data_IF_884190104772
#
_entry.id   IF_884190104772
#
_cell.length_a   1.000
_cell.length_b   1.000
_cell.length_c   1.000
_cell.angle_alpha   90.00
_cell.angle_beta   90.00
_cell.angle_gamma   90.00
#
_symmetry.space_group_name_H-M   'P 1'
#
loop_
_entity.id
_entity.type
_entity.pdbx_description
1 polymer ?
#
# COMPACT_ATOMS: atom_id res chain seq x y z
N UNK A 1 -15.25 -6.16 -25.78
CA UNK A 1 -15.34 -6.26 -24.64
C UNK A 1 -16.09 -5.55 -23.77
N UNK A 2 -16.76 -6.62 -22.50
CA UNK A 2 -17.95 -5.81 -21.71
C UNK A 2 -16.80 -5.08 -20.78
N UNK A 3 -18.10 -3.82 -20.98
CA UNK A 3 -17.78 -2.73 -20.38
C UNK A 3 -17.57 -2.80 -18.56
N UNK A 4 -16.17 -2.55 -17.99
CA UNK A 4 -15.97 -3.17 -16.45
C UNK A 4 -17.33 -2.34 -15.81
N UNK A 5 -17.65 -3.04 -14.83
CA UNK A 5 -19.25 -2.88 -13.80
C UNK A 5 -18.22 -2.64 -12.29
N UNK A 6 -17.66 -4.04 -11.84
CA UNK A 6 -18.00 -3.80 -10.69
C UNK A 6 -15.82 -4.61 -10.26
N UNK A 7 -15.55 -3.68 -9.80
CA UNK A 7 -13.90 -4.05 -8.93
C UNK A 7 -14.59 -4.42 -7.19
N UNK A 8 -13.37 -5.06 -7.41
CA UNK A 8 -13.13 -5.95 -5.29
C UNK A 8 -11.55 -5.40 -5.46
N UNK A 9 -10.97 -4.16 -4.32
CA UNK A 9 -10.18 -4.15 -3.90
C UNK A 9 -9.31 -4.77 -2.59
N UNK A 10 -8.41 -5.64 -3.05
CA UNK A 10 -8.30 -6.06 -1.53
C UNK A 10 -6.61 -5.43 -0.75
N UNK A 11 -7.14 -4.98 0.37
CA UNK A 11 -5.54 -4.45 0.73
C UNK A 11 -5.65 -4.82 2.26
N UNK A 12 -4.75 -4.82 2.67
CA UNK A 12 -4.53 -5.02 4.36
C UNK A 12 -4.98 -3.98 5.44
N UNK A 13 -4.79 -2.87 4.81
CA UNK A 13 -5.59 -1.58 5.70
C UNK A 13 -6.54 -0.80 4.66
N UNK A 14 -6.72 0.36 4.93
CA UNK A 14 -7.29 1.32 4.38
C UNK A 14 -7.24 2.89 4.71
N UNK A 15 -7.24 3.53 4.21
CA UNK A 15 -6.56 5.31 4.53
C UNK A 15 -7.06 5.28 6.04
N UNK A 16 -7.79 5.04 6.59
CA UNK A 16 -8.60 5.60 8.13
C UNK A 16 -7.39 4.33 8.92
N UNK A 17 -7.27 3.54 8.47
CA UNK A 17 -5.99 2.98 9.52
C UNK A 17 -5.08 4.08 10.40
N UNK A 18 -5.02 4.14 11.35
CA UNK A 18 -4.22 4.65 12.21
C UNK A 18 -2.30 4.96 11.53
N UNK A 19 -1.59 3.63 10.96
CA UNK A 19 -0.52 3.50 10.09
C UNK A 19 -1.14 3.04 8.43
N UNK A 20 -1.93 4.01 8.49
CA UNK A 20 -2.34 4.37 6.80
C UNK A 20 -0.95 4.98 6.04
N UNK A 21 -0.85 4.51 4.62
CA UNK A 21 0.17 5.65 3.93
C UNK A 21 -0.60 5.56 2.61
N UNK A 22 1.06 5.79 1.92
CA UNK A 22 0.92 6.30 0.19
C UNK A 22 -0.01 5.15 -0.64
N UNK A 23 0.26 3.60 -0.14
CA UNK A 23 -0.23 2.67 -0.77
C UNK A 23 -1.59 2.96 -0.81
N UNK A 24 -2.19 3.11 0.46
CA UNK A 24 -3.56 2.92 0.93
C UNK A 24 -4.47 3.91 0.11
N UNK A 25 -3.56 5.32 0.47
CA UNK A 25 -4.05 6.55 -0.82
C UNK A 25 -4.08 6.45 -1.62
N UNK A 26 -3.15 5.39 -2.58
CA UNK A 26 -3.72 5.13 -3.61
C UNK A 26 -4.43 4.39 -4.69
N UNK A 27 -4.91 3.52 -3.33
CA UNK A 27 -6.04 2.31 -3.74
C UNK A 27 -7.46 3.05 -3.46
N UNK A 28 -7.07 4.19 -2.27
CA UNK A 28 -8.72 4.95 -2.47
C UNK A 28 -8.82 5.64 -3.50
N UNK A 29 -7.85 6.69 -3.82
CA UNK A 29 -8.19 7.50 -5.19
C UNK A 29 -8.13 7.06 -6.32
N UNK A 30 -7.77 5.75 -6.63
CA UNK A 30 -8.14 5.30 -7.75
C UNK A 30 -9.91 4.34 -7.55
N UNK A 31 -10.16 4.02 -6.54
CA UNK A 31 -11.35 3.43 -6.19
C UNK A 31 -12.57 4.63 -6.26
N UNK A 32 -12.11 5.89 -6.02
CA UNK A 32 -13.13 6.84 -6.08
C UNK A 32 -13.11 6.99 -7.78
N UNK A 33 -12.19 7.29 -8.12
CA UNK A 33 -12.26 7.19 -9.61
C UNK A 33 -13.06 6.56 -10.65
N UNK A 34 -12.70 5.05 -9.82
CA UNK A 34 -13.61 4.05 -10.89
C UNK A 34 -15.22 4.20 -10.28
N UNK A 35 -15.32 4.60 -8.95
CA UNK A 35 -16.57 4.95 -8.72
C UNK A 35 -17.56 5.83 -9.20
N UNK A 36 -16.20 7.32 -9.34
CA UNK A 36 -17.20 8.40 -10.24
C UNK A 36 -17.07 8.36 -11.43
N UNK A 37 -16.66 7.33 -12.25
CA UNK A 37 -16.88 6.37 -13.35
C UNK A 37 -18.31 5.72 -13.44
N UNK A 38 -18.94 4.99 -12.51
CA UNK A 38 -20.09 4.51 -12.79
C UNK A 38 -19.63 2.97 -12.12
N UNK A 39 -18.37 2.58 -11.52
CA UNK A 39 -17.91 1.33 -11.53
C UNK A 39 -18.26 1.06 -9.96
N UNK A 40 -18.51 -0.39 -9.89
CA UNK A 40 -19.40 -0.71 -8.23
C UNK A 40 -17.88 -0.96 -7.64
N UNK A 41 -17.16 0.03 -6.53
CA UNK A 41 -15.92 -0.77 -6.10
C UNK A 41 -16.60 -0.67 -4.41
N UNK A 42 -15.91 -2.08 -4.39
CA UNK A 42 -15.77 -2.51 -2.83
C UNK A 42 -13.87 -2.94 -2.86
N UNK A 43 -13.52 -2.14 -1.28
CA UNK A 43 -12.49 -2.37 -0.30
C UNK A 43 -12.92 -3.42 0.41
N UNK A 44 -12.47 -4.75 0.54
CA UNK A 44 -12.19 -5.38 1.54
C UNK A 44 -10.40 -5.55 2.35
N UNK A 45 -10.45 -5.11 3.65
CA UNK A 45 -9.59 -4.41 4.53
C UNK A 45 -9.65 -5.07 5.92
N UNK A 46 -8.36 -4.56 6.93
CA UNK A 46 -8.54 -5.13 8.26
C UNK A 46 -8.80 -4.47 9.09
N UNK A 47 -9.89 -4.85 10.19
CA UNK A 47 -10.34 -3.81 11.31
C UNK A 47 -9.02 -2.63 11.79
N UNK A 48 -9.21 -1.70 12.61
CA UNK A 48 -9.30 -1.59 13.54
C UNK A 48 -9.68 -0.29 14.27
N UNK A 49 -9.20 -0.01 16.09
CA UNK A 49 -9.77 0.63 16.71
C UNK A 49 -10.97 1.88 16.65
N UNK A 50 -11.80 1.63 16.56
CA UNK A 50 -12.98 2.68 16.55
C UNK A 50 -13.93 2.43 14.66
N UNK A 51 -13.15 1.66 14.19
CA UNK A 51 -13.43 1.57 12.83
C UNK A 51 -15.01 0.65 12.65
N UNK A 52 -15.76 1.69 11.41
CA UNK A 52 -17.06 0.61 11.57
C UNK A 52 -17.03 -0.87 10.40
N UNK A 53 -17.71 -1.48 10.88
CA UNK A 53 -17.78 -2.72 10.04
C UNK A 53 -17.74 -2.80 8.50
N UNK A 54 -18.74 -1.49 7.85
CA UNK A 54 -18.80 -1.12 6.64
C UNK A 54 -19.25 0.45 6.43
N UNK A 55 -18.80 1.36 5.47
CA UNK A 55 -18.70 1.91 5.45
C UNK A 55 -19.02 2.82 4.43
N UNK A 56 -19.11 3.88 3.54
CA UNK A 56 -19.43 4.57 2.28
C UNK A 56 -18.03 5.82 2.25
N UNK A 57 -16.70 5.39 1.64
CA UNK A 57 -16.41 6.64 1.39
C UNK A 57 -15.73 6.73 0.02
N UNK A 58 -16.03 8.13 -0.14
CA UNK A 58 -15.70 8.27 -1.61
C UNK A 58 -16.24 7.63 -2.80
N UNK A 59 -17.38 7.16 -2.87
CA UNK A 59 -18.62 6.17 -3.85
C UNK A 59 -17.71 4.66 -3.40
N UNK A 60 -16.28 4.44 -2.89
CA UNK A 60 -15.83 2.96 -2.25
C UNK A 60 -16.45 2.24 -0.78
N UNK A 61 -17.41 1.11 -1.23
CA UNK A 61 -17.91 0.07 -0.54
C UNK A 61 -16.38 -0.24 0.46
N UNK A 62 -16.25 0.29 1.41
CA UNK A 62 -15.13 -0.45 2.61
C UNK A 62 -16.06 -1.38 3.29
N UNK A 63 -14.95 -2.74 3.27
CA UNK A 63 -15.81 -3.77 4.43
C UNK A 63 -14.67 -4.61 5.04
N UNK A 64 -14.83 -4.29 6.21
CA UNK A 64 -13.70 -4.80 7.64
C UNK A 64 -13.80 -5.67 8.03
N UNK A 65 -13.05 -6.55 8.11
CA UNK A 65 -12.95 -7.74 9.24
C UNK A 65 -11.43 -8.42 9.63
N UNK A 66 -11.39 -8.70 10.57
CA UNK A 66 -9.67 -9.68 10.93
C UNK A 66 -8.85 -8.05 11.30
N UNK A 67 -7.38 -8.36 11.54
CA UNK A 67 -6.65 -7.88 12.41
C UNK A 67 -5.56 -8.02 11.03
N UNK A 68 -4.34 -7.25 11.84
CA UNK A 68 -3.48 -7.16 11.12
C UNK A 68 -2.93 -8.68 10.39
N UNK A 69 -2.59 -9.39 10.89
CA UNK A 69 -2.27 -10.94 9.93
C UNK A 69 -3.53 -11.70 9.65
N UNK A 70 -4.57 -11.84 10.63
CA UNK A 70 -5.91 -12.34 10.13
C UNK A 70 -6.92 -12.06 8.80
N UNK A 71 -6.25 -10.82 8.40
CA UNK A 71 -7.34 -9.89 6.98
C UNK A 71 -7.30 -11.07 6.19
N UNK A 72 -5.90 -11.48 6.10
CA UNK A 72 -6.15 -12.24 4.59
C UNK A 72 -7.15 -13.60 4.26
N UNK A 73 -6.83 -14.23 5.80
CA UNK A 73 -7.73 -15.74 6.12
C UNK A 73 -9.39 -15.18 5.75
N UNK A 74 -9.69 -13.43 6.45
CA UNK A 74 -11.04 -13.22 6.72
C UNK A 74 -11.45 -12.70 5.23
N UNK A 75 -10.82 -12.89 4.41
CA UNK A 75 -10.77 -11.92 2.85
C UNK A 75 -11.27 -13.24 1.96
N UNK A 76 -10.48 -14.10 2.63
CA UNK A 76 -10.39 -15.30 1.48
C UNK A 76 -11.78 -15.86 2.00
N UNK A 77 -12.34 -16.14 3.27
CA UNK A 77 -13.39 -16.98 3.63
C UNK A 77 -14.51 -15.71 3.03
N UNK A 78 -14.56 -14.65 2.99
CA UNK A 78 -15.38 -13.41 2.11
C UNK A 78 -15.74 -13.65 0.78
N UNK A 79 -14.72 -14.09 0.65
CA UNK A 79 -14.49 -14.00 -1.26
C UNK A 79 -15.17 -15.58 -1.26
N UNK A 80 -14.64 -16.83 -0.56
CA UNK A 80 -15.91 -17.85 -0.75
C UNK A 80 -16.47 -18.05 -0.31
N UNK A 81 -17.49 -17.23 0.39
CA UNK A 81 -18.81 -17.44 0.70
C UNK A 81 -19.78 -16.58 -0.16
N UNK A 82 -19.16 -15.58 -1.03
CA UNK A 82 -19.36 -14.66 -1.81
C UNK A 82 -20.02 -15.60 -3.14
N UNK A 83 -18.79 -16.46 -3.04
CA UNK A 83 -19.23 -17.52 -4.62
C UNK A 83 -20.43 -18.50 -4.14
N UNK A 84 -20.73 -18.41 -2.87
CA UNK A 84 -22.63 -19.21 -2.57
C UNK A 84 -23.40 -18.22 -2.51
N UNK A 85 -23.23 -16.93 -3.12
CA UNK A 85 -24.25 -16.27 -2.25
C UNK A 85 -24.09 -15.66 -0.77
N UNK A 86 -23.02 -15.70 0.18
CA UNK A 86 -23.56 -15.83 1.42
C UNK A 86 -22.06 -14.75 2.13
N UNK A 87 -22.01 -14.18 3.52
CA UNK A 87 -21.35 -13.40 3.87
C UNK A 87 -21.42 -11.90 3.60
N UNK A 88 -20.66 -11.47 4.08
CA UNK A 88 -20.33 -10.03 3.31
C UNK A 88 -19.96 -9.11 2.13
N UNK A 89 -19.81 -10.23 1.67
CA UNK A 89 -19.38 -10.07 0.25
C UNK A 89 -20.38 -10.51 -1.07
N UNK A 90 -21.75 -10.93 -0.33
CA UNK A 90 -22.74 -11.82 -1.35
C UNK A 90 -23.02 -10.89 -2.13
N UNK A 91 -23.37 -10.26 -2.40
CA UNK A 91 -23.35 -9.03 -3.69
C UNK A 91 -22.60 -8.49 -4.34
N UNK A 92 -21.29 -8.73 -4.15
CA UNK A 92 -20.35 -8.29 -4.66
C UNK A 92 -19.63 -9.63 -6.08
N UNK A 93 -19.63 -8.82 -7.02
CA UNK A 93 -19.66 -9.61 -8.58
C UNK A 93 -18.59 -9.28 -9.29
N UNK A 94 -17.60 -8.94 -9.09
CA UNK A 94 -15.83 -8.83 -9.46
C UNK A 94 -16.07 -9.27 -10.51
N UNK A 95 -15.65 -8.02 -11.77
CA UNK A 95 -15.18 -8.45 -13.00
C UNK A 95 -13.72 -8.70 -12.59
N UNK A 96 -12.91 -7.80 -12.11
CA UNK A 96 -11.68 -7.81 -11.74
C UNK A 96 -11.45 -7.55 -10.32
N UNK A 97 -10.47 -8.40 -9.79
CA UNK A 97 -10.15 -8.44 -7.83
C UNK A 97 -8.89 -7.89 -8.16
N UNK A 98 -8.26 -6.66 -6.81
CA UNK A 98 -7.23 -6.16 -7.14
C UNK A 98 -6.46 -6.79 -5.58
N UNK A 99 -5.56 -7.61 -6.07
CA UNK A 99 -5.22 -8.23 -4.86
C UNK A 99 -3.60 -7.50 -4.69
N UNK A 100 -3.65 -6.77 -3.74
CA UNK A 100 -2.52 -5.72 -2.93
C UNK A 100 -1.85 -6.05 -2.20
N UNK A 101 -0.56 -6.55 -2.90
CA UNK A 101 0.16 -7.17 -2.38
C UNK A 101 1.58 -6.13 -1.05
N UNK A 102 1.14 -6.66 -0.32
CA UNK A 102 2.08 -5.30 0.44
C UNK A 102 2.44 -6.79 1.59
N UNK A 103 3.71 -7.03 1.52
CA UNK A 103 4.24 -8.41 1.69
C UNK A 103 3.23 -9.50 1.28
N UNK A 104 2.37 -10.23 1.90
CA UNK A 104 1.84 -10.97 1.70
C UNK A 104 0.61 -10.82 0.20
N UNK A 105 0.18 -11.17 -0.01
CA UNK A 105 -0.90 -11.57 -1.45
C UNK A 105 -2.02 -12.24 -0.46
N UNK A 106 -3.24 -11.43 -0.67
CA UNK A 106 -4.84 -11.84 -0.65
C UNK A 106 -5.00 -13.40 -1.04
N UNK A 107 -4.31 -14.07 -2.36
CA UNK A 107 -3.97 -15.05 -3.12
C UNK A 107 -5.90 -15.09 -3.94
N UNK A 108 -5.93 -14.10 -3.94
CA UNK A 108 -7.58 -14.11 -4.72
C UNK A 108 -7.78 -15.01 -5.66
N UNK A 109 -6.60 -15.33 -6.36
CA UNK A 109 -6.28 -16.14 -7.61
C UNK A 109 -7.20 -17.35 -7.46
N UNK A 110 -6.77 -17.80 -6.37
CA UNK A 110 -7.58 -19.37 -6.20
C UNK A 110 -9.01 -19.11 -6.12
N UNK A 111 -9.16 -18.32 -6.04
CA UNK A 111 -10.99 -17.84 -6.27
C UNK A 111 -11.81 -17.14 -7.67
N UNK A 112 -10.40 -16.61 -8.42
CA UNK A 112 -11.23 -15.48 -9.24
C UNK A 112 -9.77 -16.04 -10.66
N UNK A 113 -9.36 -16.65 -10.65
CA UNK A 113 -8.33 -16.85 -11.56
C UNK A 113 -8.00 -15.75 -12.48
N UNK A 114 -7.82 -15.85 -13.13
CA UNK A 114 -7.68 -14.59 -14.43
C UNK A 114 -8.15 -13.69 -14.12
N UNK A 115 -9.09 -13.52 -13.53
CA UNK A 115 -9.88 -12.12 -13.24
C UNK A 115 -9.71 -11.59 -11.56
N UNK A 116 -8.17 -11.65 -11.43
CA UNK A 116 -7.58 -11.61 -10.41
C UNK A 116 -5.94 -10.93 -11.06
N UNK A 117 -5.55 -9.63 -10.57
CA UNK A 117 -4.46 -9.07 -11.00
C UNK A 117 -3.77 -8.87 -9.32
N UNK A 118 -2.36 -8.78 -9.57
CA UNK A 118 -1.70 -8.53 -8.49
C UNK A 118 -1.12 -7.15 -8.50
N UNK A 119 -1.35 -6.26 -7.55
CA UNK A 119 -0.75 -4.59 -7.64
C UNK A 119 0.34 -4.91 -6.60
N UNK A 120 1.53 -4.36 -7.03
CA UNK A 120 2.32 -4.14 -5.68
C UNK A 120 3.65 -2.77 -6.12
N UNK A 121 3.62 -1.99 -5.07
CA UNK A 121 3.78 -1.17 -4.18
C UNK A 121 5.71 -0.97 -4.78
N UNK A 122 6.50 -2.19 -3.92
CA UNK A 122 7.33 -2.55 -3.98
C UNK A 122 7.65 -3.70 -3.33
N UNK A 123 8.76 -4.35 -3.64
CA UNK A 123 9.28 -5.50 -2.75
C UNK A 123 9.85 -5.61 -1.34
N UNK A 124 9.42 -6.11 -0.10
CA UNK A 124 9.45 -6.17 0.83
C UNK A 124 10.83 -6.53 1.31
N UNK A 125 11.99 -7.05 0.61
CA UNK A 125 13.17 -7.15 1.23
C UNK A 125 13.86 -7.06 2.50
N UNK A 126 13.79 -5.25 2.30
CA UNK A 126 14.45 -4.70 3.53
C UNK A 126 14.13 -4.37 4.75
N UNK A 127 12.60 -4.07 4.53
CA UNK A 127 11.40 -4.34 5.63
C UNK A 127 11.00 -5.64 6.09
N UNK A 128 11.18 -6.76 5.68
CA UNK A 128 11.17 -7.92 6.37
C UNK A 128 12.05 -8.58 7.90
N UNK A 129 12.92 -7.77 7.46
CA UNK A 129 14.02 -8.31 8.56
C UNK A 129 13.44 -7.35 10.27
N UNK A 130 12.79 -6.27 10.34
CA UNK A 130 12.41 -5.65 10.90
C UNK A 130 10.80 -6.31 11.78
N UNK A 131 10.23 -7.13 11.09
CA UNK A 131 9.43 -8.12 11.46
C UNK A 131 9.84 -9.02 12.39
N UNK A 132 11.33 -9.56 12.56
CA UNK A 132 11.66 -10.02 13.27
C UNK A 132 12.18 -11.64 12.62
N UNK A 133 13.32 -12.11 13.19
CA UNK A 133 14.13 -13.61 12.29
C UNK A 133 13.18 -14.47 11.29
N UNK A 134 12.23 -15.20 12.06
CA UNK A 134 10.90 -15.84 11.55
C UNK A 134 10.18 -15.75 10.91
N UNK A 135 9.29 -14.46 11.36
CA UNK A 135 8.48 -14.09 10.45
C UNK A 135 9.21 -13.12 9.21
N UNK A 136 10.50 -12.38 9.32
CA UNK A 136 10.83 -12.18 8.15
C UNK A 136 11.28 -13.17 6.99
N UNK A 137 11.91 -14.39 7.21
CA UNK A 137 12.33 -15.48 6.64
C UNK A 137 11.05 -16.12 5.81
N UNK A 138 10.04 -16.04 6.94
CA UNK A 138 8.65 -16.98 6.33
C UNK A 138 8.03 -15.44 5.11
N UNK A 139 7.78 -14.61 5.51
CA UNK A 139 7.16 -14.07 4.90
C UNK A 139 8.18 -13.28 3.30
N UNK A 140 9.70 -13.17 3.20
CA UNK A 140 10.06 -13.12 2.41
C UNK A 140 10.20 -14.72 1.17
N UNK A 141 10.17 -15.89 2.32
CA UNK A 141 9.92 -16.71 1.21
C UNK A 141 8.18 -16.87 0.55
N UNK A 142 7.67 -16.67 1.20
CA UNK A 142 6.02 -16.17 0.24
C UNK A 142 5.77 -14.77 -0.27
N UNK A 143 6.93 -13.96 -0.38
CA UNK A 143 6.79 -12.84 -1.34
C UNK A 143 7.57 -13.05 -2.51
N UNK A 144 8.64 -13.80 -2.37
CA UNK A 144 9.53 -14.04 -3.61
C UNK A 144 9.67 -15.53 -4.08
N UNK A 145 9.06 -16.50 -3.51
CA UNK A 145 8.57 -17.67 -4.04
C UNK A 145 7.35 -18.50 -4.02
N UNK A 146 6.70 -18.33 -2.93
CA UNK A 146 5.24 -18.65 -3.18
C UNK A 146 4.23 -17.62 -4.74
N UNK A 147 4.36 -16.50 -3.88
CA UNK A 147 3.59 -15.54 -4.92
C UNK A 147 3.94 -15.88 -6.40
N UNK A 148 5.07 -15.32 -6.48
CA UNK A 148 5.55 -15.37 -8.34
C UNK A 148 4.81 -16.62 -8.52
N UNK A 149 5.05 -18.36 -7.83
CA UNK A 149 4.18 -18.77 -8.58
C UNK A 149 2.99 -19.16 -8.89
N UNK A 150 2.51 -18.90 -7.56
CA UNK A 150 0.91 -19.27 -7.87
C UNK A 150 0.25 -17.85 -8.55
N UNK A 151 0.74 -16.65 -8.77
CA UNK A 151 0.30 -15.71 -9.38
C UNK A 151 0.92 -15.84 -10.97
N UNK A 152 2.04 -16.69 -11.27
CA UNK A 152 2.37 -16.55 -12.56
C UNK A 152 1.93 -16.59 -14.10
N UNK A 153 0.61 -16.44 -13.88
CA UNK A 153 -0.55 -16.14 -15.09
C UNK A 153 -1.57 -15.35 -15.16
N UNK A 154 -1.28 -14.35 -13.36
CA UNK A 154 -1.88 -13.07 -13.72
C UNK A 154 -1.00 -11.83 -14.07
N UNK A 155 -1.89 -10.85 -14.52
CA UNK A 155 -1.35 -9.49 -14.80
C UNK A 155 -0.67 -9.05 -13.32
N UNK A 156 0.90 -8.32 -13.08
CA UNK A 156 0.58 -7.53 -12.36
C UNK A 156 1.15 -5.88 -12.80
N UNK A 157 0.51 -5.32 -11.44
CA UNK A 157 0.79 -3.67 -11.53
C UNK A 157 1.01 -3.21 -10.73
N UNK A 158 2.63 -2.26 -11.17
CA UNK A 158 3.50 -1.63 -10.25
C UNK A 158 3.73 -0.58 -10.37
N UNK A 159 4.29 0.42 -9.79
CA UNK A 159 4.45 1.83 -9.88
C UNK A 159 5.54 2.69 -9.79
N UNK A 160 6.82 1.63 -10.51
CA UNK A 160 7.77 2.05 -10.91
C UNK A 160 8.86 1.06 -11.37
N UNK A 161 9.38 1.76 -12.45
CA UNK A 161 11.05 0.58 -13.16
C UNK A 161 11.42 -0.36 -12.01
N UNK A 162 12.01 0.69 -11.28
CA UNK A 162 12.69 -0.33 -9.99
C UNK A 162 11.75 -1.80 -9.38
N UNK A 163 10.59 -1.42 -8.89
CA UNK A 163 9.75 -2.43 -8.87
C UNK A 163 9.39 -3.61 -9.59
N UNK A 164 9.49 -2.84 -10.76
CA UNK A 164 9.18 -3.74 -12.29
C UNK A 164 10.17 -4.93 -12.05
N UNK A 165 11.75 -4.11 -11.87
CA UNK A 165 12.61 -4.90 -12.24
C UNK A 165 13.08 -6.16 -11.50
N UNK A 166 12.96 -5.41 -10.17
CA UNK A 166 12.36 -6.47 -8.73
C UNK A 166 11.58 -7.96 -8.97
N UNK A 167 10.41 -7.48 -9.68
CA UNK A 167 9.83 -8.86 -10.08
C UNK A 167 9.90 -9.37 -10.39
N UNK A 168 10.95 -8.68 -11.89
CA UNK A 168 11.23 -9.50 -12.94
C UNK A 168 12.51 -10.56 -11.74
N UNK A 169 13.16 -10.01 -11.49
CA UNK A 169 14.34 -10.77 -10.50
C UNK A 169 13.23 -11.55 -9.78
N UNK A 170 12.34 -11.56 -9.12
CA UNK A 170 11.77 -12.82 -8.93
C UNK A 170 10.93 -13.82 -9.74
N UNK A 171 11.49 -13.83 -10.71
CA UNK A 171 10.75 -15.25 -11.62
C UNK A 171 9.45 -13.97 -12.11
N UNK A 172 8.95 -13.55 -12.06
CA UNK A 172 7.32 -12.52 -12.71
C UNK A 172 8.10 -12.74 -14.27
N UNK A 173 6.88 -12.88 -15.34
CA UNK A 173 6.98 -12.44 -16.32
C UNK A 173 6.97 -11.16 -17.27
N UNK A 174 8.42 -10.62 -17.46
CA UNK A 174 8.03 -9.05 -17.56
C UNK A 174 7.07 -8.75 -18.89
N UNK A 175 6.31 -9.34 -19.73
CA UNK A 175 5.16 -9.79 -20.93
C UNK A 175 3.74 -9.18 -19.58
N UNK A 176 4.06 -9.76 -18.44
CA UNK A 176 2.84 -9.46 -17.53
C UNK A 176 2.82 -8.27 -16.27
N UNK A 177 3.89 -7.24 -16.12
CA UNK A 177 4.27 -6.39 -15.66
C UNK A 177 3.41 -4.97 -16.23
N UNK A 178 2.57 -4.64 -15.46
CA UNK A 178 2.08 -2.98 -16.10
C UNK A 178 2.89 -1.89 -15.20
N UNK A 179 3.52 -1.08 -16.01
CA UNK A 179 3.93 -0.29 -14.99
C UNK A 179 2.76 1.31 -14.87
N UNK A 180 2.27 1.35 -14.27
CA UNK A 180 0.97 2.62 -13.60
C UNK A 180 1.80 3.97 -12.82
N UNK A 181 2.35 4.67 -13.14
CA UNK A 181 3.17 5.44 -12.02
C UNK A 181 1.85 5.85 -11.27
N UNK A 182 2.17 6.87 -9.96
CA UNK A 182 1.96 7.14 -9.04
C UNK A 182 0.80 8.87 -9.92
N UNK A 183 -0.38 8.70 -9.35
CA UNK A 183 -0.49 10.36 -9.81
C UNK A 183 0.12 11.36 -8.74
N UNK A 184 -0.47 12.39 -8.72
CA UNK A 184 -0.15 13.39 -7.83
C UNK A 184 -1.08 14.06 -7.73
N UNK A 185 -1.76 14.55 -6.53
CA UNK A 185 -2.50 15.63 -6.05
C UNK A 185 -2.44 16.61 -6.69
N UNK A 186 -3.45 17.79 -6.82
CA UNK A 186 -3.46 19.33 -7.17
C UNK A 186 -2.47 19.61 -6.64
N UNK A 187 -1.28 20.71 -6.66
CA UNK A 187 -0.13 21.24 -6.01
C UNK A 187 -1.49 22.60 -5.09
N UNK A 188 -1.00 22.48 -3.61
CA UNK A 188 -1.51 23.60 -3.05
C UNK A 188 -1.29 24.56 -3.43
N UNK A 189 -2.63 25.62 -3.47
CA UNK A 189 -2.56 26.98 -3.96
C UNK A 189 -1.36 27.77 -3.96
N UNK A 190 -0.93 28.34 -4.77
CA UNK A 190 0.80 29.64 -4.31
C UNK A 190 0.18 30.48 -3.05
N UNK A 191 -0.94 30.62 -3.06
CA UNK A 191 -1.12 31.40 -1.86
C UNK A 191 -0.67 30.61 -0.61
N UNK A 192 0.13 29.31 -0.27
CA UNK A 192 0.42 28.82 0.74
C UNK A 192 2.15 29.56 0.62
N UNK A 193 2.48 29.95 -0.28
CA UNK A 193 4.11 30.28 -0.49
C UNK A 193 3.97 31.19 0.89
N UNK A 194 4.59 31.58 1.94
CA UNK A 194 5.48 32.29 2.86
C UNK A 194 6.47 32.90 2.14
N UNK A 195 6.91 33.88 2.79
CA UNK A 195 8.34 34.51 2.51
C UNK A 195 9.48 33.27 3.00
N UNK A 196 10.48 33.20 1.93
CA UNK A 196 11.87 31.80 2.39
C UNK A 196 11.79 32.41 3.92
N UNK A 197 12.51 30.64 4.49
CA UNK A 197 13.02 31.04 5.53
C UNK A 197 14.40 31.84 5.33
N UNK A 198 14.79 32.67 6.66
CA UNK A 198 15.46 33.93 6.38
C UNK A 198 17.16 32.80 6.29
N UNK A 199 17.30 31.57 7.30
CA UNK A 199 18.40 30.73 7.34
C UNK A 199 17.88 28.95 6.30
N UNK A 200 19.01 28.86 5.62
CA UNK A 200 19.07 27.51 5.36
C UNK A 200 18.17 26.39 6.05
N UNK A 201 17.29 25.72 5.70
CA UNK A 201 16.38 24.79 6.22
C UNK A 201 15.95 23.57 5.42
N UNK A 202 16.44 22.54 6.28
CA UNK A 202 16.72 20.93 5.18
C UNK A 202 14.67 20.34 5.86
N UNK A 203 14.24 19.72 5.16
CA UNK A 203 13.03 19.22 5.62
C UNK A 203 12.86 17.82 5.02
N UNK A 204 12.79 17.08 6.45
CA UNK A 204 12.59 15.74 6.23
C UNK A 204 10.86 15.50 6.78
N UNK A 205 10.02 15.01 6.06
CA UNK A 205 8.84 14.38 5.59
C UNK A 205 8.56 13.10 5.58
N UNK A 206 8.53 12.30 6.74
CA UNK A 206 8.13 11.06 6.27
C UNK A 206 7.54 10.39 8.15
N UNK A 207 7.13 9.28 7.74
CA UNK A 207 7.01 8.16 9.07
C UNK A 207 8.14 7.67 9.79
N UNK A 208 8.35 8.43 10.79
CA UNK A 208 9.59 7.70 11.60
C UNK A 208 9.32 6.16 12.04
N UNK A 209 10.41 5.15 10.94
CA UNK A 209 10.47 3.89 10.91
C UNK A 209 12.03 4.09 10.49
N UNK A 210 12.55 2.43 11.19
CA UNK A 210 13.96 2.63 10.64
C UNK A 210 14.01 2.35 9.05
N UNK A 211 13.30 1.74 8.35
CA UNK A 211 13.59 1.86 6.74
C UNK A 211 13.71 3.21 6.26
N UNK A 212 13.19 4.23 7.14
CA UNK A 212 13.23 5.56 6.23
C UNK A 212 14.93 6.59 6.59
N UNK A 213 15.23 5.55 7.22
CA UNK A 213 17.17 6.04 7.68
C UNK A 213 16.80 7.31 8.28
N UNK A 214 16.39 8.06 8.55
CA UNK A 214 16.26 9.48 9.22
C UNK A 214 17.86 9.91 9.95
N UNK A 215 18.34 8.76 10.58
CA UNK A 215 19.47 9.38 11.34
C UNK A 215 20.89 9.67 9.85
N UNK A 216 20.82 9.02 8.81
CA UNK A 216 21.60 9.45 7.64
C UNK A 216 21.34 11.08 7.83
N UNK A 217 20.12 11.61 7.81
CA UNK A 217 19.88 13.20 7.67
C UNK A 217 20.04 13.83 8.49
N UNK A 218 19.91 13.55 9.57
CA UNK A 218 20.90 13.69 10.79
C UNK A 218 22.15 14.28 10.95
N UNK A 219 22.92 12.57 10.64
CA UNK A 219 24.41 12.71 10.30
C UNK A 219 25.08 13.63 9.40
N UNK A 220 23.96 13.97 8.38
CA UNK A 220 24.13 15.09 7.07
C UNK A 220 24.76 16.27 7.27
N UNK A 221 23.11 16.80 8.00
CA UNK A 221 23.01 18.15 8.83
C UNK A 221 24.42 18.57 9.53
N UNK A 222 24.66 17.94 10.42
CA UNK A 222 25.54 17.76 11.62
C UNK A 222 27.24 18.06 11.12
N UNK A 223 27.04 17.11 9.67
CA UNK A 223 28.55 17.17 9.19
C UNK A 223 28.65 18.75 8.50
N UNK A 224 27.25 18.96 8.16
CA UNK A 224 27.09 20.35 7.67
C UNK A 224 27.19 21.87 8.07
N UNK A 225 26.64 21.32 9.22
CA UNK A 225 26.10 22.64 10.11
C UNK A 225 27.66 23.56 10.76
N UNK A 226 28.69 23.26 10.39
CA UNK A 226 29.97 24.10 10.96
C UNK A 226 30.18 25.07 9.89
N UNK A 227 29.62 24.16 8.49
CA UNK A 227 29.79 25.04 7.02
C UNK A 227 28.68 26.16 6.40
N UNK A 228 27.92 25.64 6.87
CA UNK A 228 26.71 26.51 6.90
C UNK A 228 26.32 27.15 8.10
N UNK A 229 26.38 28.41 8.04
CA UNK A 229 25.80 28.98 9.41
C UNK A 229 24.52 29.10 9.29
N UNK A 230 23.79 28.60 10.61
CA UNK A 230 22.40 28.80 11.00
C UNK A 230 21.19 27.41 9.89
N UNK A 231 21.82 26.68 9.26
CA UNK A 231 21.17 25.52 8.99
C UNK A 231 20.35 24.91 10.40
N UNK A 232 19.17 25.06 9.93
CA UNK A 232 18.43 23.82 10.43
C UNK A 232 17.80 22.94 9.68
N UNK A 233 17.55 21.48 10.72
CA UNK A 233 16.76 20.47 10.43
C UNK A 233 15.54 19.82 10.95
N UNK A 234 14.43 20.48 10.03
CA UNK A 234 12.90 19.96 10.70
C UNK A 234 12.50 18.71 10.27
N UNK A 235 12.48 17.63 11.28
CA UNK A 235 11.79 16.61 11.44
C UNK A 235 10.55 16.29 11.45
N UNK A 236 9.55 16.41 10.17
CA UNK A 236 7.81 16.13 10.49
C UNK A 236 7.15 14.80 10.15
N UNK A 237 7.06 14.18 11.28
CA UNK A 237 6.24 13.32 11.37
C UNK A 237 5.80 12.38 12.41
N UNK A 238 5.21 11.33 12.26
CA UNK A 238 5.04 10.81 13.37
C UNK A 238 5.52 8.68 13.57
N UNK A 239 5.71 7.89 14.52
CA UNK A 239 5.99 6.51 14.32
C UNK A 239 7.12 6.27 15.53
N UNK A 240 7.14 4.65 15.67
CA UNK A 240 7.62 4.09 16.90
C UNK A 240 8.84 4.55 16.98
N UNK A 241 9.36 5.06 15.77
CA UNK A 241 10.90 5.57 15.97
C UNK A 241 11.53 6.19 16.54
N UNK A 242 10.09 7.34 16.55
CA UNK A 242 10.69 8.28 17.11
C UNK A 242 11.58 8.79 18.62
N UNK A 243 11.19 8.29 19.39
CA UNK A 243 12.05 8.41 20.87
C UNK A 243 13.78 7.85 20.48
N UNK A 244 14.00 6.73 19.48
CA UNK A 244 15.53 6.34 19.30
C UNK A 244 16.19 7.46 18.23
N UNK A 245 15.51 8.44 17.58
CA UNK A 245 16.08 9.57 16.60
C UNK A 245 16.45 10.50 17.65
N UNK A 246 15.73 10.76 19.16
CA UNK A 246 15.51 11.70 19.99
C UNK A 246 16.69 11.52 21.20
N UNK A 247 16.92 10.35 21.17
CA UNK A 247 18.48 10.10 22.24
C UNK A 247 19.68 9.60 21.63
#
# INVERSE_FOLDING_TARGET
>A
MSALRSVLLLCWRDIGHPQGGGSEAYLQRIGAQLAASGIAVTLRTARYPGAPRHELVDGVRISRAGGRYSVYLWALLAMAAARCGLGPLRRVRPDVVVDTQNGWPFVARLLYGRRSLVLVHHCHREQWPVAGRMMGRLGWYVESMLSPRLHRRNQYVTVSLPSARDLIALGVDSERIAVVRNGLDEAPSPTLSGPRAPTPRVVVLSRLVPHKQIEDALAAVAELQPRIPGLHLDIVGGGWWRQRLVD
#
